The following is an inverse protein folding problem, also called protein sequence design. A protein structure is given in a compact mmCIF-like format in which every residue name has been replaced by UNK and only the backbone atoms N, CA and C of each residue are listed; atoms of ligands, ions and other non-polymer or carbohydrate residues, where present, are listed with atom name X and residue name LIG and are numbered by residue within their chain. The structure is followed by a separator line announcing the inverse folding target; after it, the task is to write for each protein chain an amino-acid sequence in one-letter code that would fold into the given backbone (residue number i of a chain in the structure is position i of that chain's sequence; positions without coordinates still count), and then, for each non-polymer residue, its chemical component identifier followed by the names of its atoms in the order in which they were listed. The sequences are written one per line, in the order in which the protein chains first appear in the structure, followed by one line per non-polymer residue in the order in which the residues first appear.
data_IF_970905485307
#
_entry.id   IF_970905485307
#
_cell.length_a   1.000
_cell.length_b   1.000
_cell.length_c   1.000
_cell.angle_alpha   90.00
_cell.angle_beta   90.00
_cell.angle_gamma   90.00
#
_symmetry.space_group_name_H-M   'P 1'
#
loop_
_entity.id
_entity.type
_entity.pdbx_description
1 polymer ?
#
# COMPACT_ATOMS: atom_id res chain seq x y z
N UNK A 1 15.28 -18.17 -0.53
CA UNK A 1 14.56 -17.67 0.64
C UNK A 1 13.84 -18.40 1.44
N UNK A 2 12.88 -19.30 0.97
CA UNK A 2 12.07 -19.52 1.65
C UNK A 2 13.07 -21.39 2.45
N UNK A 3 13.87 -21.95 1.94
CA UNK A 3 14.44 -23.01 2.02
C UNK A 3 15.02 -22.43 3.55
N UNK A 4 15.77 -21.70 3.85
CA UNK A 4 16.41 -21.05 4.91
C UNK A 4 15.71 -20.51 6.36
N UNK A 5 14.63 -20.47 5.82
CA UNK A 5 13.55 -20.48 6.48
C UNK A 5 12.80 -21.61 7.33
N UNK A 6 12.80 -22.18 6.19
CA UNK A 6 11.68 -23.42 6.42
C UNK A 6 12.94 -24.53 7.15
N UNK A 7 14.25 -24.65 6.84
CA UNK A 7 15.51 -25.56 7.76
C UNK A 7 15.47 -24.79 9.12
N UNK A 8 15.31 -23.48 9.30
CA UNK A 8 15.91 -23.15 10.76
C UNK A 8 14.13 -23.13 11.63
N UNK A 9 13.12 -23.49 10.81
CA UNK A 9 12.07 -23.83 11.23
C UNK A 9 11.67 -25.44 11.81
N UNK A 10 12.52 -25.91 11.61
CA UNK A 10 12.54 -27.49 11.44
C UNK A 10 13.38 -28.23 12.98
N UNK A 11 14.52 -26.86 12.93
CA UNK A 11 15.37 -27.05 14.12
C UNK A 11 15.14 -26.48 15.43
N UNK A 12 14.02 -25.82 15.43
CA UNK A 12 13.82 -25.31 16.86
C UNK A 12 12.95 -25.59 17.72
N UNK A 13 12.53 -25.89 18.72
CA UNK A 13 11.51 -26.06 19.71
C UNK A 13 10.80 -25.38 19.94
N UNK A 14 9.68 -24.74 18.81
CA UNK A 14 9.17 -23.00 18.37
C UNK A 14 8.39 -22.71 19.36
N UNK A 15 8.09 -23.44 20.71
CA UNK A 15 7.63 -23.13 21.96
C UNK A 15 8.06 -22.07 22.51
N UNK A 16 9.11 -21.78 22.47
CA UNK A 16 10.23 -20.58 23.95
C UNK A 16 10.03 -19.23 23.12
N UNK A 17 10.54 -18.89 21.66
CA UNK A 17 10.25 -17.85 20.64
C UNK A 17 9.07 -16.66 20.93
N UNK A 18 10.01 -15.70 21.21
CA UNK A 18 8.60 -14.21 21.36
C UNK A 18 8.14 -14.18 20.74
N UNK A 19 8.67 -14.97 18.83
CA UNK A 19 8.06 -14.80 17.77
C UNK A 19 6.75 -15.53 17.51
N UNK A 20 6.64 -16.45 18.41
CA UNK A 20 5.39 -17.36 17.66
C UNK A 20 4.59 -17.25 19.10
N UNK A 21 4.20 -16.47 19.64
CA UNK A 21 3.12 -16.42 20.47
C UNK A 21 2.12 -16.60 20.26
N UNK A 22 1.57 -17.42 21.16
CA UNK A 22 -0.03 -17.92 20.69
C UNK A 22 -0.82 -16.53 20.92
N UNK A 23 -1.95 -16.70 19.75
CA UNK A 23 -2.65 -15.74 19.32
C UNK A 23 -3.52 -15.60 20.38
N UNK A 24 -3.46 -14.42 21.03
CA UNK A 24 -4.58 -13.93 22.53
C UNK A 24 -5.39 -13.08 21.91
N UNK A 25 -6.34 -12.44 22.22
CA UNK A 25 -6.65 -11.48 21.71
C UNK A 25 -6.52 -10.39 22.41
N UNK A 26 -5.72 -9.61 21.51
CA UNK A 26 -5.31 -8.28 21.77
C UNK A 26 -5.22 -7.26 21.36
N UNK A 27 -4.36 -5.99 21.36
CA UNK A 27 -4.09 -4.94 20.93
C UNK A 27 -3.13 -5.36 19.31
N UNK A 28 -3.00 -4.86 18.27
CA UNK A 28 -2.62 -5.08 17.45
C UNK A 28 -1.82 -3.71 16.60
N UNK A 29 -0.30 -4.03 15.36
CA UNK A 29 0.08 -2.97 14.80
C UNK A 29 -0.58 -3.20 13.63
N UNK A 30 -1.02 -2.33 13.32
CA UNK A 30 -0.95 -1.70 11.47
C UNK A 30 -0.26 -1.07 10.58
N UNK A 31 0.65 -1.53 9.87
CA UNK A 31 1.27 -0.78 9.14
C UNK A 31 0.66 -0.40 7.68
N UNK A 32 0.17 0.75 7.34
CA UNK A 32 -0.35 0.93 6.18
C UNK A 32 0.48 1.59 5.18
N UNK A 33 0.46 0.98 4.01
CA UNK A 33 1.65 1.82 3.09
C UNK A 33 0.75 2.42 1.78
N UNK A 34 0.72 3.88 1.69
CA UNK A 34 0.11 4.49 0.72
C UNK A 34 1.25 5.37 -0.19
N UNK A 35 0.76 5.67 -1.42
CA UNK A 35 1.52 7.06 -1.90
C UNK A 35 1.74 8.56 -1.21
N UNK A 36 3.08 9.02 -1.41
CA UNK A 36 3.17 10.55 -1.36
C UNK A 36 1.86 11.35 -1.88
N UNK A 37 1.87 10.92 -3.31
CA UNK A 37 1.38 11.82 -4.44
C UNK A 37 0.08 11.37 -5.02
N UNK A 38 -0.57 12.21 -5.27
CA UNK A 38 -1.77 11.93 -5.91
C UNK A 38 -1.60 11.29 -7.64
N UNK A 39 -2.95 11.49 -8.54
CA UNK A 39 -2.82 10.97 -10.08
C UNK A 39 -2.98 9.56 -10.02
N UNK A 40 -2.67 8.72 -9.12
CA UNK A 40 -2.58 6.98 -9.12
C UNK A 40 -4.05 6.42 -9.09
N UNK A 41 -5.03 7.44 -9.77
CA UNK A 41 -5.98 6.48 -9.85
C UNK A 41 -6.88 6.53 -8.62
N UNK A 42 -7.28 4.88 -8.64
CA UNK A 42 -7.94 4.22 -7.20
C UNK A 42 -7.08 4.03 -5.97
N UNK A 43 -5.65 3.72 -6.46
CA UNK A 43 -5.09 3.29 -5.49
C UNK A 43 -4.91 3.17 -4.11
N UNK A 44 -4.97 4.64 -3.50
CA UNK A 44 -4.74 5.29 -2.40
C UNK A 44 -6.33 4.67 -1.78
N UNK A 45 -7.44 5.10 -2.56
CA UNK A 45 -8.89 5.33 -1.85
C UNK A 45 -8.62 3.75 -1.71
N UNK A 46 -8.73 2.39 -2.33
CA UNK A 46 -8.22 0.95 -2.37
C UNK A 46 -7.89 0.72 -0.77
N UNK A 47 -6.08 1.08 -0.88
CA UNK A 47 -5.40 1.12 0.27
C UNK A 47 -6.12 1.42 1.80
N UNK A 48 -6.64 2.46 1.72
CA UNK A 48 -7.18 3.34 3.26
C UNK A 48 -8.85 2.85 3.28
N UNK A 49 -9.05 1.75 2.26
CA UNK A 49 -10.55 1.52 2.26
C UNK A 49 -10.28 0.26 3.24
N UNK A 50 -9.20 -0.63 2.46
CA UNK A 50 -8.81 -1.94 3.08
C UNK A 50 -8.72 -1.85 4.55
N UNK A 51 -7.61 -0.86 4.70
CA UNK A 51 -7.41 -0.42 6.20
C UNK A 51 -8.30 -0.20 6.86
N UNK A 52 -9.18 0.96 6.48
CA UNK A 52 -10.72 0.96 7.53
C UNK A 52 -11.70 -0.16 7.78
N UNK A 53 -11.62 -1.07 6.70
CA UNK A 53 -12.08 -2.27 6.76
C UNK A 53 -11.80 -3.08 7.69
N UNK A 54 -10.99 -3.33 7.71
CA UNK A 54 -9.66 -4.26 8.74
C UNK A 54 -10.09 -4.24 10.13
N UNK A 55 -9.74 -2.64 10.18
CA UNK A 55 -9.69 -1.95 11.64
C UNK A 55 -11.37 -2.17 12.46
N UNK A 56 -12.58 -1.86 11.12
CA UNK A 56 -13.72 -2.14 11.60
C UNK A 56 -14.04 -3.80 12.32
N UNK A 57 -13.35 -4.91 11.21
CA UNK A 57 -13.58 -6.31 11.98
C UNK A 57 -12.45 -6.85 12.97
N UNK A 58 -11.41 -5.89 12.97
CA UNK A 58 -11.02 -5.99 14.35
C UNK A 58 -11.26 -5.44 15.49
N UNK A 59 -11.91 -4.70 15.24
CA UNK A 59 -12.72 -3.31 16.64
C UNK A 59 -12.96 -4.64 17.56
N UNK A 60 -13.57 -5.63 17.44
CA UNK A 60 -13.96 -6.86 18.64
C UNK A 60 -12.61 -7.01 19.20
N UNK A 61 -11.69 -7.35 18.63
CA UNK A 61 -10.90 -8.22 19.13
C UNK A 61 -9.37 -7.40 19.82
N UNK A 62 -9.46 -5.81 19.79
CA UNK A 62 -8.35 -5.29 20.03
C UNK A 62 -8.34 -3.96 19.70
N UNK A 63 -7.18 -3.04 19.93
CA UNK A 63 -6.82 -1.55 19.87
C UNK A 63 -5.83 -1.50 18.66
N UNK A 64 -6.26 -0.49 17.10
CA UNK A 64 -4.75 -0.36 16.76
C UNK A 64 -3.60 0.01 16.88
N UNK A 65 -2.93 0.04 16.82
CA UNK A 65 -1.36 0.89 16.67
C UNK A 65 -0.86 1.02 14.80
N UNK A 66 -1.58 2.01 14.75
CA UNK A 66 -1.52 2.44 13.23
C UNK A 66 -0.16 3.03 13.36
N UNK A 67 0.91 1.99 12.15
CA UNK A 67 1.87 2.98 11.53
C UNK A 67 1.43 3.50 10.30
N UNK A 68 1.54 4.76 10.04
CA UNK A 68 1.07 5.23 8.85
C UNK A 68 2.48 6.11 7.80
N UNK A 69 2.36 5.06 6.71
CA UNK A 69 3.34 5.01 5.48
C UNK A 69 2.95 6.09 4.32
N UNK A 70 3.17 6.94 3.81
CA UNK A 70 2.75 7.84 3.15
C UNK A 70 1.64 9.26 3.50
N UNK A 71 1.84 10.29 2.52
CA UNK A 71 1.18 11.22 3.11
C UNK A 71 -0.34 11.18 3.21
N UNK A 72 -0.63 10.47 1.75
CA UNK A 72 -2.22 10.30 1.69
C UNK A 72 -3.05 9.58 2.88
N UNK A 73 -2.40 7.83 3.51
CA UNK A 73 -2.70 7.78 4.64
C UNK A 73 -2.96 8.58 5.53
N UNK A 74 -2.09 9.62 6.00
CA UNK A 74 -1.65 10.11 7.23
C UNK A 74 -2.55 11.23 7.03
N UNK A 75 -2.92 11.72 6.14
CA UNK A 75 -3.92 13.10 5.48
C UNK A 75 -5.73 12.22 5.71
N UNK A 76 -5.74 10.98 5.46
CA UNK A 76 -6.66 10.96 5.65
C UNK A 76 -7.27 10.10 7.07
N UNK A 77 -6.46 9.78 7.88
CA UNK A 77 -6.83 9.48 8.86
C UNK A 77 -6.43 10.46 9.99
N UNK A 78 -5.89 11.92 9.83
CA UNK A 78 -5.81 12.93 10.36
C UNK A 78 -7.51 13.50 10.26
N UNK A 79 -7.77 13.87 9.30
CA UNK A 79 -8.93 13.73 9.90
C UNK A 79 -9.84 13.36 9.74
N UNK A 80 -10.18 11.64 10.04
CA UNK A 80 -10.96 11.30 10.56
C UNK A 80 -10.86 11.37 12.00
N UNK A 81 -10.36 11.84 12.85
CA UNK A 81 -9.22 11.94 14.48
C UNK A 81 -8.66 10.96 14.90
N UNK A 82 -8.20 9.78 13.65
CA UNK A 82 -7.53 8.47 13.95
C UNK A 82 -6.04 8.61 14.45
N UNK A 83 -5.68 8.03 15.82
CA UNK A 83 -4.54 8.64 16.11
C UNK A 83 -3.55 7.05 15.63
N UNK A 84 -2.21 7.92 14.76
CA UNK A 84 -1.23 7.21 14.49
C UNK A 84 -0.13 6.96 15.31
N UNK A 85 0.43 5.89 15.40
CA UNK A 85 1.53 5.52 16.50
C UNK A 85 3.08 5.86 16.02
N UNK A 86 3.04 6.13 14.40
CA UNK A 86 4.44 6.37 13.65
C UNK A 86 3.78 6.90 12.42
N UNK A 87 3.95 8.35 11.89
CA UNK A 87 4.21 8.76 11.05
C UNK A 87 5.21 8.94 9.71
N UNK A 88 5.25 8.60 8.21
CA UNK A 88 6.23 8.71 7.85
C UNK A 88 5.45 8.98 6.41
N UNK A 89 5.88 10.52 6.46
CA UNK A 89 5.36 11.40 5.12
C UNK A 89 7.02 11.38 4.18
N UNK A 90 7.04 10.95 2.71
CA UNK A 90 7.74 11.18 2.05
C UNK A 90 8.80 10.12 2.03
N UNK A 91 8.31 9.15 2.07
CA UNK A 91 9.09 7.52 1.94
C UNK A 91 9.55 7.48 0.85
N UNK A 92 10.56 6.81 0.79
CA UNK A 92 11.37 5.83 -0.63
C UNK A 92 11.35 4.43 0.51
N UNK A 93 11.60 3.28 -0.97
CA UNK A 93 11.71 2.18 -0.52
C UNK A 93 13.17 1.42 -0.73
N UNK A 94 13.60 2.36 0.86
CA UNK A 94 15.10 1.70 1.23
C UNK A 94 14.63 1.23 2.92
N UNK A 95 16.80 0.52 3.15
CA UNK A 95 15.98 -0.22 4.06
C UNK A 95 16.24 0.51 5.17
N UNK A 96 16.46 1.98 5.65
CA UNK A 96 16.50 2.73 6.35
C UNK A 96 15.06 3.10 6.53
N UNK A 97 14.19 3.26 5.93
CA UNK A 97 12.59 3.18 5.91
C UNK A 97 12.22 1.87 6.78
N UNK A 98 12.23 0.75 5.85
CA UNK A 98 12.25 -0.01 6.38
C UNK A 98 12.97 -0.64 8.18
N UNK A 99 13.83 -0.17 8.27
CA UNK A 99 14.68 -0.41 9.09
C UNK A 99 13.29 0.73 11.01
N UNK A 100 13.09 1.71 10.09
CA UNK A 100 12.65 2.70 11.13
C UNK A 100 11.03 1.83 11.26
N UNK A 101 10.35 1.59 10.46
CA UNK A 101 8.81 0.80 10.31
C UNK A 101 9.19 -0.32 11.34
N UNK A 102 10.39 -1.39 11.30
CA UNK A 102 10.38 -2.74 12.12
C UNK A 102 10.70 -2.25 13.14
N UNK A 103 11.43 -1.42 13.84
CA UNK A 103 11.66 -0.71 15.13
C UNK A 103 10.74 -0.39 16.16
N UNK A 104 9.93 0.60 15.06
CA UNK A 104 8.73 0.34 16.09
C UNK A 104 7.93 -0.14 15.94
N UNK A 105 7.01 -1.59 15.30
CA UNK A 105 6.74 -2.37 15.59
C UNK A 105 7.30 -3.65 16.33
N UNK A 106 8.68 -3.41 16.31
CA UNK A 106 8.83 -4.61 17.20
C UNK A 106 9.03 -4.05 18.45
N UNK A 107 9.33 -2.72 18.77
CA UNK A 107 9.28 -2.10 20.47
C UNK A 107 7.79 -2.50 21.00
N UNK A 108 7.02 -2.13 19.93
CA UNK A 108 5.48 -2.46 20.34
C UNK A 108 4.93 -4.02 20.98
N UNK A 109 5.98 -4.97 19.62
CA UNK A 109 5.05 -6.46 19.90
C UNK A 109 5.97 -6.57 21.30
N UNK A 110 7.58 -6.22 21.41
CA UNK A 110 8.26 -7.19 22.23
C UNK A 110 7.64 -6.50 23.96
N UNK A 111 7.38 -5.51 23.43
CA UNK A 111 6.55 -4.62 25.30
C UNK A 111 5.42 -5.15 25.71
N UNK A 112 4.75 -6.54 24.77
CA UNK A 112 3.47 -6.91 25.10
C UNK A 112 2.36 -5.75 25.43
N UNK A 113 3.22 -4.78 24.28
CA UNK A 113 1.29 -3.78 24.06
C UNK A 113 0.37 -3.72 22.46
N UNK A 114 1.32 -4.91 22.12
CA UNK A 114 0.73 -5.42 20.68
C UNK A 114 1.21 -7.39 21.22
N UNK A 115 0.03 -7.94 20.32
CA UNK A 115 0.39 -9.48 20.28
C UNK A 115 0.19 -9.77 18.56
N UNK A 116 -0.21 -8.99 17.49
CA UNK A 116 -0.06 -9.22 16.32
C UNK A 116 0.46 -7.94 15.32
N UNK A 117 1.14 -8.00 14.32
CA UNK A 117 1.32 -7.40 13.63
C UNK A 117 1.25 -7.59 11.81
N UNK A 118 0.40 -6.44 11.42
CA UNK A 118 -0.18 -6.76 10.15
C UNK A 118 0.23 -5.97 9.29
N UNK A 119 0.32 -5.63 7.67
CA UNK A 119 0.25 -5.13 6.77
C UNK A 119 -0.46 -5.00 5.87
N UNK A 120 -0.71 -3.71 5.48
CA UNK A 120 -1.75 -3.06 4.26
C UNK A 120 -1.41 -2.45 3.25
N UNK A 121 -0.73 -3.13 2.08
CA UNK A 121 0.07 -2.49 1.15
C UNK A 121 -1.12 -3.30 0.03
N UNK A 122 -0.35 -2.58 -1.46
CA UNK A 122 -1.15 -3.34 -2.47
C UNK A 122 -0.22 -4.11 -3.20
N UNK A 123 -0.09 -5.03 -3.68
CA UNK A 123 0.31 -6.62 -4.15
C UNK A 123 0.12 -6.56 -5.67
N UNK A 124 0.84 -7.29 -6.24
CA UNK A 124 0.38 -8.32 -7.56
C UNK A 124 -0.72 -9.29 -7.25
N UNK A 125 -1.34 -9.26 -7.46
CA UNK A 125 -2.44 -10.79 -7.18
C UNK A 125 -2.17 -11.42 -8.15
N UNK A 126 -2.70 -13.26 -8.42
CA UNK A 126 -2.38 -14.06 -9.22
C UNK A 126 -3.53 -13.59 -10.51
N UNK A 127 -2.82 -12.63 -11.71
CA UNK A 127 -3.59 -11.70 -12.63
C UNK A 127 -3.29 -10.81 -12.86
N UNK A 128 -3.43 -10.36 -13.65
CA UNK A 128 -3.38 -8.67 -14.07
C UNK A 128 -3.26 -7.36 -13.48
N UNK A 129 -4.28 -8.02 -12.09
CA UNK A 129 -4.87 -6.53 -10.97
C UNK A 129 -4.10 -6.40 -9.98
N UNK A 130 -3.89 -5.44 -9.25
CA UNK A 130 -3.55 -4.86 -8.60
C UNK A 130 -4.43 -4.73 -6.99
N UNK A 131 -4.15 -5.56 -6.51
CA UNK A 131 -5.33 -5.07 -5.70
C UNK A 131 -4.34 -5.15 -4.31
N UNK A 132 -5.42 -4.30 -2.95
CA UNK A 132 -4.94 -3.90 -1.71
C UNK A 132 -4.80 -5.44 -1.27
N UNK A 133 -3.82 -5.89 -0.20
CA UNK A 133 -3.69 -6.91 0.76
C UNK A 133 -3.89 -6.65 2.29
N UNK A 134 -4.02 -7.47 3.39
CA UNK A 134 -3.61 -7.40 3.85
C UNK A 134 -2.78 -8.82 4.56
N UNK A 135 -1.78 -8.86 5.09
CA UNK A 135 -0.64 -9.63 5.78
C UNK A 135 0.11 -9.58 7.02
N UNK A 136 -0.21 -11.13 7.74
CA UNK A 136 0.30 -10.65 8.56
C UNK A 136 1.78 -10.92 8.75
N UNK A 137 2.19 -10.21 9.56
CA UNK A 137 3.82 -10.04 9.86
C UNK A 137 4.42 -11.03 10.78
N UNK A 138 3.59 -10.53 11.93
CA UNK A 138 3.96 -11.48 13.66
C UNK A 138 2.34 -11.70 14.03
N UNK A 139 2.46 -13.30 14.90
CA UNK A 139 3.43 -13.97 14.94
C UNK A 139 3.51 -15.01 13.41
N UNK A 140 4.84 -15.22 13.85
CA UNK A 140 5.52 -15.94 12.84
C UNK A 140 4.34 -17.27 12.37
N UNK A 141 3.91 -18.26 11.44
CA UNK A 141 3.29 -19.05 11.35
C UNK A 141 4.43 -20.09 10.90
N UNK A 142 4.99 -21.19 11.55
CA UNK A 142 5.65 -22.12 11.23
C UNK A 142 4.43 -22.83 9.67
N UNK A 143 5.23 -23.03 8.64
CA UNK A 143 5.02 -23.80 7.58
C UNK A 143 5.23 -25.32 7.95
N UNK A 144 4.44 -26.51 8.10
CA UNK A 144 4.41 -27.83 8.33
C UNK A 144 4.80 -28.35 7.66
N UNK A 145 5.84 -27.90 6.63
CA UNK A 145 6.36 -28.46 5.66
C UNK A 145 7.60 -29.98 6.26
N UNK A 146 6.79 -31.07 5.92
CA UNK A 146 7.11 -32.70 6.67
C UNK A 146 8.20 -33.20 5.93
N UNK A 147 8.83 -32.05 5.18
CA UNK A 147 10.41 -32.85 4.53
C UNK A 147 11.37 -32.21 5.16
N UNK A 148 11.91 -31.97 6.02
CA UNK A 148 13.36 -31.86 6.31
C UNK A 148 13.81 -32.53 7.89
N UNK A 149 13.90 -34.09 7.99
CA UNK A 149 14.99 -34.27 8.91
C UNK A 149 16.29 -34.08 8.42
N UNK A 150 16.53 -33.24 8.06
CA UNK A 150 18.08 -32.65 7.97
C UNK A 150 18.92 -32.36 9.59
N UNK A 151 19.51 -32.79 9.98
CA UNK A 151 20.34 -32.29 11.07
C UNK A 151 20.88 -31.14 10.55
N UNK A 152 20.48 -30.12 10.75
CA UNK A 152 21.50 -28.78 10.29
C UNK A 152 22.57 -28.74 11.61
N UNK A 153 23.58 -28.42 11.91
CA UNK A 153 24.42 -28.23 12.75
C UNK A 153 24.27 -26.34 12.51
N UNK A 154 23.82 -26.53 14.01
CA UNK A 154 23.71 -24.58 13.91
C UNK A 154 25.04 -24.26 15.30
N UNK A 155 25.76 -22.97 14.72
CA UNK A 155 26.79 -22.75 15.88
C UNK A 155 26.41 -21.19 15.78
N UNK A 156 26.28 -20.33 17.02
CA UNK A 156 25.86 -21.22 18.01
C UNK A 156 24.51 -21.66 18.52
N UNK A 157 23.88 -21.79 19.25
CA UNK A 157 22.59 -22.60 20.08
C UNK A 157 21.61 -22.07 18.67
N UNK A 158 20.39 -23.00 18.17
CA UNK A 158 19.70 -22.36 16.59
C UNK A 158 19.18 -21.67 17.66
N UNK A 159 18.77 -21.41 19.03
CA UNK A 159 17.87 -20.22 19.38
C UNK A 159 18.32 -18.73 19.26
N UNK A 160 19.57 -18.96 19.39
CA UNK A 160 20.53 -17.66 19.35
C UNK A 160 20.70 -17.13 17.98
N UNK A 161 20.87 -18.34 17.23
CA UNK A 161 21.15 -17.72 15.84
C UNK A 161 19.78 -17.42 14.89
N UNK A 162 18.36 -17.94 15.46
CA UNK A 162 17.36 -17.80 15.10
C UNK A 162 16.75 -15.70 15.40
N UNK A 163 16.76 -15.99 16.69
CA UNK A 163 16.93 -14.51 17.11
C UNK A 163 17.45 -13.56 16.67
N UNK A 164 18.75 -13.96 16.27
CA UNK A 164 19.49 -12.97 15.26
C UNK A 164 19.08 -12.44 13.56
N UNK A 165 18.52 -14.04 13.40
CA UNK A 165 18.22 -13.93 11.89
C UNK A 165 16.83 -12.94 11.74
N UNK A 166 15.82 -13.15 12.78
CA UNK A 166 14.78 -12.83 12.93
C UNK A 166 14.38 -11.41 12.44
N UNK A 167 15.10 -10.38 13.17
CA UNK A 167 15.28 -8.67 12.50
C UNK A 167 15.50 -8.66 11.38
N UNK A 168 16.44 -8.97 10.61
CA UNK A 168 17.02 -9.20 9.28
C UNK A 168 15.63 -9.43 8.42
N UNK A 169 15.40 -10.48 8.20
CA UNK A 169 13.83 -11.24 7.89
C UNK A 169 12.97 -10.15 7.55
N UNK A 170 12.77 -9.74 9.15
CA UNK A 170 11.57 -8.86 9.33
C UNK A 170 11.84 -7.11 8.24
N UNK A 171 13.39 -6.94 8.40
CA UNK A 171 13.44 -6.01 7.62
C UNK A 171 13.55 -5.96 5.80
N UNK A 172 14.19 -7.22 5.50
CA UNK A 172 13.58 -7.37 4.62
C UNK A 172 12.22 -7.83 3.67
N UNK A 173 11.37 -8.69 4.92
CA UNK A 173 9.81 -8.41 4.58
C UNK A 173 9.52 -6.83 4.15
N UNK A 174 9.65 -6.52 5.05
CA UNK A 174 9.18 -4.79 5.22
C UNK A 174 9.75 -3.96 3.76
N UNK A 175 10.92 -4.28 3.55
CA UNK A 175 11.72 -4.01 2.53
C UNK A 175 11.15 -4.16 0.70
N UNK A 176 10.41 -5.54 1.58
CA UNK A 176 9.68 -6.40 -0.12
C UNK A 176 8.28 -5.65 -0.40
N UNK A 177 7.93 -5.49 1.13
CA UNK A 177 6.22 -5.03 1.13
C UNK A 177 6.95 -3.23 0.14
N UNK A 178 7.23 -2.85 0.99
CA UNK A 178 7.24 -1.09 0.53
C UNK A 178 7.88 -1.29 -1.19
N UNK A 179 8.69 -1.73 -1.90
CA UNK A 179 9.26 -1.73 -3.12
C UNK A 179 7.98 -2.40 -3.58
N UNK A 180 7.43 -3.28 -3.36
CA UNK A 180 5.72 -3.87 -4.30
C UNK A 180 4.99 -2.94 -4.24
N UNK A 181 4.69 -2.03 -2.80
CA UNK A 181 3.42 -0.64 -2.70
C UNK A 181 3.90 0.09 -4.17
N UNK A 182 5.23 0.73 -3.87
CA UNK A 182 6.04 1.31 -5.04
C UNK A 182 5.62 1.29 -6.31
N UNK A 183 6.32 0.22 -6.29
CA UNK A 183 5.72 -0.41 -8.11
C UNK A 183 4.43 -0.60 -8.48
N UNK A 184 3.34 -0.77 -7.19
CA UNK A 184 1.89 -0.68 -7.78
C UNK A 184 1.41 0.28 -7.86
N UNK A 185 2.08 1.68 -6.76
CA UNK A 185 1.93 2.96 -7.23
C UNK A 185 1.86 3.75 -8.37
N UNK A 186 3.26 2.98 -9.05
CA UNK A 186 3.95 4.11 -10.30
C UNK A 186 3.32 3.49 -11.06
N UNK A 187 2.47 2.14 -11.55
CA UNK A 187 1.81 1.47 -12.49
C UNK A 187 0.41 1.85 -12.34
N UNK A 188 -0.24 2.06 -11.30
CA UNK A 188 -1.36 2.88 -11.70
C UNK A 188 -1.05 4.75 -11.53
N UNK A 189 -0.48 4.89 -11.94
CA UNK A 189 0.22 6.49 -12.11
C UNK A 189 -0.08 6.22 -13.67
N UNK A 190 1.15 5.33 -13.98
CA UNK A 190 0.91 5.81 -15.71
C UNK A 190 -0.16 5.23 -15.98
N UNK A 191 -1.18 4.09 -15.97
CA UNK A 191 -2.30 3.73 -16.61
C UNK A 191 -3.77 5.34 -16.21
N UNK A 192 -3.47 5.80 -15.16
CA UNK A 192 -4.22 7.10 -14.94
C UNK A 192 -3.84 8.30 -15.63
N UNK A 193 -2.67 8.07 -15.66
CA UNK A 193 -2.28 9.31 -16.99
C UNK A 193 -1.95 9.26 -18.71
N UNK A 194 -1.85 7.94 -18.90
CA UNK A 194 -2.23 7.42 -20.19
C UNK A 194 -4.18 7.58 -20.58
N UNK A 195 -4.80 7.17 -19.07
CA UNK A 195 -6.52 7.49 -19.52
C UNK A 195 -6.47 8.86 -19.82
N UNK A 196 -5.94 9.57 -18.90
CA UNK A 196 -6.30 11.22 -18.89
C UNK A 196 -5.51 11.69 -20.17
N UNK A 197 -4.75 11.17 -20.54
CA UNK A 197 -3.98 12.07 -21.93
C UNK A 197 -4.94 11.68 -23.50
N UNK A 198 -5.43 10.34 -22.99
CA UNK A 198 -6.57 9.89 -24.12
C UNK A 198 -8.01 11.09 -24.14
N UNK A 199 -7.94 11.32 -22.93
CA UNK A 199 -9.60 11.66 -22.75
C UNK A 199 -9.49 13.29 -23.16
N UNK A 200 -8.16 13.55 -22.83
CA UNK A 200 -8.05 15.49 -23.23
C UNK A 200 -7.43 15.08 -24.69
N UNK A 201 -7.38 14.18 -25.43
CA UNK A 201 -7.04 14.45 -27.13
C UNK A 201 -8.61 14.33 -27.45
N UNK A 202 -9.15 13.34 -26.39
CA UNK A 202 -10.48 13.46 -27.31
C UNK A 202 -11.57 15.09 -26.93
N UNK A 203 -11.72 15.72 -25.99
CA UNK A 203 -12.04 16.79 -25.74
C UNK A 203 -11.13 17.72 -26.44
N UNK A 204 -10.40 18.10 -26.98
CA UNK A 204 -9.55 18.76 -27.69
C UNK A 204 -10.28 18.80 -29.37
N UNK A 205 -10.53 17.26 -29.82
CA UNK A 205 -11.55 17.05 -31.15
C UNK A 205 -12.94 17.56 -30.80
N UNK A 206 -13.65 17.39 -29.55
CA UNK A 206 -15.06 17.83 -29.64
C UNK A 206 -14.89 19.29 -29.61
N UNK A 207 -14.03 19.96 -28.59
CA UNK A 207 -14.16 21.78 -28.71
C UNK A 207 -13.49 22.31 -30.04
N UNK A 208 -12.77 21.87 -31.00
CA UNK A 208 -12.55 22.36 -31.99
C UNK A 208 -13.62 22.11 -33.13
N UNK A 209 -14.17 20.94 -32.86
CA UNK A 209 -15.31 20.84 -34.21
C UNK A 209 -16.45 22.29 -33.57
N UNK A 210 -16.90 22.08 -31.88
CA UNK A 210 -17.71 23.11 -31.49
C UNK A 210 -16.94 24.60 -31.96
N UNK A 211 -16.21 24.69 -32.13
CA UNK A 211 -15.65 25.94 -32.21
C UNK A 211 -15.64 26.22 -33.66
N UNK A 212 -15.35 25.01 -35.11
CA UNK A 212 -15.86 25.58 -35.98
C UNK A 212 -16.99 26.06 -36.89
N UNK A 213 -18.03 25.29 -35.44
CA UNK A 213 -19.51 25.12 -35.98
C UNK A 213 -20.04 26.88 -35.58
N UNK A 214 -19.62 26.75 -34.34
CA UNK A 214 -19.66 28.47 -33.72
C UNK A 214 -19.05 29.63 -34.36
N UNK A 215 -17.96 29.33 -35.11
CA UNK A 215 -17.28 30.36 -36.17
C UNK A 215 -17.93 30.57 -37.20
N UNK A 216 -17.95 29.27 -37.89
CA UNK A 216 -19.96 29.13 -39.28
C UNK A 216 -20.93 30.07 -39.12
N UNK A 217 -21.18 29.63 -37.70
CA UNK A 217 -23.24 30.33 -37.38
C UNK A 217 -22.73 31.79 -37.26
N UNK A 218 -21.18 32.29 -36.73
CA UNK A 218 -20.82 33.68 -36.88
C UNK A 218 -21.21 34.18 -37.69
N UNK A 219 -20.03 33.59 -38.92
CA UNK A 219 -19.55 34.06 -40.36
C UNK A 219 -20.98 34.51 -41.05
N UNK A 220 -21.72 33.26 -40.87
CA UNK A 220 -23.05 33.51 -41.66
C UNK A 220 -24.08 34.16 -41.11
N UNK A 221 -24.11 34.53 -39.94
CA UNK A 221 -24.96 35.82 -39.22
C UNK A 221 -24.74 37.16 -39.88
N UNK A 222 -23.34 37.34 -40.06
CA UNK A 222 -22.52 38.09 -40.50
C UNK A 222 -23.10 38.81 -41.74
N UNK A 223 -22.77 37.32 -42.83
CA UNK A 223 -22.99 37.99 -43.94
C UNK A 223 -25.02 37.97 -44.35
N UNK A 224 -25.79 37.43 -43.53
CA UNK A 224 -27.45 37.74 -43.55
C UNK A 224 -27.80 39.23 -42.93
N UNK A 225 -26.46 39.71 -41.95
CA UNK A 225 -26.78 41.50 -41.35
C UNK A 225 -25.89 42.28 -42.71
N UNK A 226 -25.32 41.78 -43.47
CA UNK A 226 -24.65 42.33 -44.21
C UNK A 226 -25.82 42.59 -45.76
N UNK A 227 -26.19 41.15 -45.97
CA UNK A 227 -26.95 41.44 -46.84
C UNK A 227 -28.39 42.08 -46.80
N UNK A 228 -29.04 42.06 -45.92
CA UNK A 228 -30.09 42.09 -44.62
C UNK A 228 -29.97 43.85 -45.05
N UNK A 229 -29.12 44.47 -44.59
CA UNK A 229 -28.68 46.26 -44.57
C UNK A 229 -28.43 46.27 -45.72
N UNK A 230 -27.97 46.05 -46.98
CA UNK A 230 -27.97 46.39 -48.11
C UNK A 230 -29.65 46.46 -49.48
N UNK A 231 -29.99 45.30 -48.62
CA UNK A 231 -31.45 45.21 -49.39
C UNK A 231 -32.48 46.56 -48.85
N UNK A 232 -32.33 46.97 -47.32
CA UNK A 232 -33.03 47.95 -46.75
C UNK A 232 -32.95 49.10 -47.29
N UNK A 233 -31.62 49.44 -47.85
CA UNK A 233 -30.95 50.54 -48.36
C UNK A 233 -30.94 50.55 -49.87
N UNK A 234 -31.83 49.71 -50.10
CA UNK A 234 -32.66 49.72 -51.76
C UNK A 234 -34.08 50.28 -52.17
#
# INVERSE_FOLDING_TARGET
EMCIRDSIYSCINVEHSPFFKKENAGDYVLVIVSADTGFCGSFNYNIIRTANDFIEKQKAKGNPHIIAVGRKVISSFKRRKIKTVLDIPKWNPDFATAEKIKEKFLELYLSGKADKVFAVYSCKAQGLKAQPVTEQILPLKPEKNKRNNGLFKTEPDPIKAFEGLVPFYLNTLIHRILLESKFQELLFRVQAMTNASENADHLVDVLTLQYFRARQENITKEIIEITSGAEAMK
#
